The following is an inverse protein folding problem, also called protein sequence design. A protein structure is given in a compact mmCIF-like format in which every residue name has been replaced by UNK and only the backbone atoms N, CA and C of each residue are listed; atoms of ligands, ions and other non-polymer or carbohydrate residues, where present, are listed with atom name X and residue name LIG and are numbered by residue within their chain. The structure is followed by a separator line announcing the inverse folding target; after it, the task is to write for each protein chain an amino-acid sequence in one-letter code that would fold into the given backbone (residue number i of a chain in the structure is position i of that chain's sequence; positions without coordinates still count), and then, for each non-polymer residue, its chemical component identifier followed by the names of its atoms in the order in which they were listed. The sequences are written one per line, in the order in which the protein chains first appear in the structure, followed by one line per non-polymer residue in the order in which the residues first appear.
data_IF_004218601703
#
_entry.id   IF_004218601703
#
_cell.length_a   1.000
_cell.length_b   1.000
_cell.length_c   1.000
_cell.angle_alpha   90.00
_cell.angle_beta   90.00
_cell.angle_gamma   90.00
#
_symmetry.space_group_name_H-M   'P 1'
#
loop_
_entity.id
_entity.type
_entity.pdbx_description
1 polymer ?
#
# COMPACT_ATOMS: atom_id res chain seq x y z
N UNK A 1 -14.60 16.00 -32.25
CA UNK A 1 -15.76 14.82 -31.69
C UNK A 1 -14.41 13.73 -31.73
N UNK A 2 -13.32 13.61 -30.47
CA UNK A 2 -12.07 12.59 -30.39
C UNK A 2 -12.54 11.49 -29.26
N UNK A 3 -12.20 10.14 -30.46
CA UNK A 3 -11.61 9.14 -30.04
C UNK A 3 -12.34 8.09 -29.13
N UNK A 4 -13.05 7.19 -30.15
CA UNK A 4 -13.89 5.94 -29.47
C UNK A 4 -12.70 4.55 -29.68
N UNK A 5 -11.78 4.56 -29.97
CA UNK A 5 -10.98 3.54 -30.36
C UNK A 5 -9.71 2.59 -29.14
N UNK A 6 -10.34 3.02 -28.03
CA UNK A 6 -9.44 2.45 -27.17
C UNK A 6 -10.50 1.64 -26.15
N UNK A 7 -10.12 0.29 -26.77
CA UNK A 7 -10.66 -1.05 -26.08
C UNK A 7 -10.16 -1.36 -24.18
N UNK A 8 -11.71 -1.11 -23.63
CA UNK A 8 -11.45 -1.09 -22.29
C UNK A 8 -11.50 -2.54 -22.00
N UNK A 9 -10.42 -2.62 -21.24
CA UNK A 9 -10.11 -4.74 -20.70
C UNK A 9 -10.82 -4.66 -19.26
N UNK A 10 -12.16 -5.53 -19.69
CA UNK A 10 -12.76 -5.89 -18.34
C UNK A 10 -12.26 -7.22 -18.06
N UNK A 11 -12.60 -7.30 -16.77
CA UNK A 11 -11.72 -8.43 -15.83
C UNK A 11 -13.01 -9.41 -14.79
N UNK A 12 -12.46 -10.75 -14.81
CA UNK A 12 -13.27 -11.37 -13.95
C UNK A 12 -12.58 -11.29 -12.58
N UNK A 13 -13.05 -10.92 -11.35
CA UNK A 13 -12.79 -10.82 -10.23
C UNK A 13 -12.81 -11.90 -9.26
N UNK A 14 -13.75 -12.66 -9.32
CA UNK A 14 -14.09 -13.97 -8.22
C UNK A 14 -14.93 -15.15 -9.06
N UNK A 15 -14.89 -16.12 -8.78
CA UNK A 15 -15.51 -17.44 -9.61
C UNK A 15 -16.46 -17.87 -8.32
N UNK A 16 -18.01 -18.50 -9.03
CA UNK A 16 -18.68 -19.03 -8.43
C UNK A 16 -18.38 -20.43 -7.86
N UNK A 17 -18.61 -20.75 -6.87
CA UNK A 17 -18.44 -21.82 -6.00
C UNK A 17 -19.56 -23.21 -7.30
N UNK A 18 -18.84 -24.35 -7.35
CA UNK A 18 -19.61 -25.24 -8.35
C UNK A 18 -20.97 -25.46 -7.61
N UNK A 19 -20.83 -26.04 -6.22
CA UNK A 19 -21.77 -26.43 -5.44
C UNK A 19 -22.58 -25.39 -4.53
N UNK A 20 -23.96 -24.77 -4.78
CA UNK A 20 -24.18 -23.74 -4.30
C UNK A 20 -24.36 -24.25 -2.67
N UNK A 21 -25.47 -24.94 -2.35
CA UNK A 21 -25.93 -25.25 -1.04
C UNK A 21 -25.11 -26.57 -0.11
N UNK A 22 -23.66 -26.48 -0.10
CA UNK A 22 -22.81 -26.92 0.38
C UNK A 22 -22.90 -26.69 2.20
N UNK A 23 -23.30 -27.03 3.34
CA UNK A 23 -23.01 -26.65 4.44
C UNK A 23 -21.88 -26.13 4.91
N UNK A 24 -21.10 -26.97 5.23
CA UNK A 24 -19.60 -26.86 5.62
C UNK A 24 -18.74 -25.79 5.12
N UNK A 25 -18.99 -25.20 3.59
CA UNK A 25 -18.84 -24.55 3.05
C UNK A 25 -19.07 -22.92 3.62
N UNK A 26 -20.81 -23.08 3.75
CA UNK A 26 -21.43 -21.91 4.09
C UNK A 26 -21.14 -21.52 5.57
N UNK A 27 -20.84 -22.48 6.34
CA UNK A 27 -20.40 -22.34 8.40
C UNK A 27 -19.15 -21.86 7.91
N UNK A 28 -18.31 -22.32 7.24
CA UNK A 28 -16.86 -21.87 6.86
C UNK A 28 -16.80 -20.01 6.12
N UNK A 29 -17.48 -20.06 5.40
CA UNK A 29 -18.00 -18.34 4.71
C UNK A 29 -17.81 -17.66 5.53
N UNK A 30 -19.20 -18.07 6.35
CA UNK A 30 -19.55 -16.83 7.87
C UNK A 30 -18.78 -16.83 8.44
N UNK A 31 -18.36 -17.55 8.93
CA UNK A 31 -17.09 -17.44 10.18
C UNK A 31 -16.00 -16.49 9.55
N UNK A 32 -15.42 -16.41 8.27
CA UNK A 32 -14.73 -15.56 8.03
C UNK A 32 -15.41 -14.22 7.44
N UNK A 33 -16.70 -14.12 7.55
CA UNK A 33 -17.31 -12.78 7.08
C UNK A 33 -16.96 -12.52 8.53
N UNK A 34 -18.14 -12.78 9.27
CA UNK A 34 -17.96 -12.42 10.69
C UNK A 34 -16.87 -11.40 11.69
N UNK A 35 -15.66 -12.47 11.62
CA UNK A 35 -14.64 -12.76 11.71
C UNK A 35 -13.95 -10.82 11.26
N UNK A 36 -13.86 -11.25 10.10
CA UNK A 36 -13.18 -9.78 9.31
C UNK A 36 -14.35 -8.81 9.20
N UNK A 37 -15.45 -9.16 9.57
CA UNK A 37 -16.32 -8.49 8.72
C UNK A 37 -16.34 -7.50 7.80
N UNK A 38 -16.92 -8.79 6.80
CA UNK A 38 -16.99 -8.39 5.62
C UNK A 38 -18.59 -8.17 4.87
N UNK A 39 -18.86 -7.42 3.80
CA UNK A 39 -19.85 -7.28 3.53
C UNK A 39 -20.79 -8.10 2.73
N UNK A 40 -20.27 -8.85 1.97
CA UNK A 40 -20.69 -9.70 0.99
C UNK A 40 -20.06 -11.18 0.63
N UNK A 41 -20.40 -12.23 0.40
CA UNK A 41 -19.97 -13.70 0.35
C UNK A 41 -18.59 -13.68 -1.07
N UNK A 42 -19.17 -13.06 -2.00
CA UNK A 42 -18.26 -11.95 -3.07
C UNK A 42 -16.91 -11.62 -2.79
N UNK A 43 -16.76 -11.20 -1.41
CA UNK A 43 -15.46 -10.46 -0.89
C UNK A 43 -14.78 -11.52 -0.78
N UNK A 44 -15.38 -12.84 -0.16
CA UNK A 44 -14.51 -13.72 0.33
C UNK A 44 -13.70 -14.66 -0.85
N UNK A 45 -14.68 -14.64 -2.47
CA UNK A 45 -14.91 -15.38 -3.28
C UNK A 45 -13.53 -14.59 -4.03
N UNK A 46 -13.20 -12.85 -4.10
CA UNK A 46 -12.46 -12.63 -4.41
C UNK A 46 -10.96 -12.91 -3.91
N UNK A 47 -10.45 -13.01 -2.72
CA UNK A 47 -9.54 -13.34 -2.21
C UNK A 47 -9.76 -14.58 -2.46
N UNK A 48 -10.38 -16.08 -2.54
CA UNK A 48 -9.89 -17.08 -3.07
C UNK A 48 -9.79 -17.37 -4.28
N UNK A 49 -10.10 -16.18 -5.23
CA UNK A 49 -9.68 -16.42 -6.91
C UNK A 49 -8.19 -15.58 -7.05
N UNK A 50 -7.68 -14.61 -6.25
CA UNK A 50 -6.47 -14.49 -6.02
C UNK A 50 -5.67 -15.36 -5.81
N UNK A 51 -5.87 -16.08 -4.56
CA UNK A 51 -5.11 -17.09 -4.04
C UNK A 51 -4.55 -18.02 -5.24
N UNK A 52 -5.51 -18.51 -5.58
CA UNK A 52 -6.16 -19.61 -6.85
C UNK A 52 -5.13 -19.56 -7.87
N UNK A 53 -4.84 -17.92 -8.29
CA UNK A 53 -4.18 -17.41 -9.20
C UNK A 53 -2.50 -17.64 -9.16
N UNK A 54 -2.17 -17.11 -7.32
CA UNK A 54 -0.60 -17.25 -6.93
C UNK A 54 -0.50 -18.82 -6.31
N UNK A 55 -1.07 -19.63 -6.77
CA UNK A 55 -0.93 -20.92 -6.12
C UNK A 55 -1.15 -21.51 -7.73
N UNK A 56 -2.08 -21.44 -8.69
CA UNK A 56 -1.52 -21.84 -10.09
C UNK A 56 0.05 -21.33 -10.47
N UNK A 57 0.27 -20.05 -9.91
CA UNK A 57 1.99 -19.99 -10.80
C UNK A 57 2.46 -20.76 -10.13
N UNK A 58 2.52 -20.46 -8.87
CA UNK A 58 3.97 -21.35 -7.86
C UNK A 58 3.78 -22.75 -8.69
N UNK A 59 2.58 -23.72 -9.14
CA UNK A 59 2.74 -25.10 -9.23
C UNK A 59 3.35 -25.13 -10.59
N UNK A 60 3.10 -24.43 -11.74
CA UNK A 60 3.87 -23.96 -13.12
C UNK A 60 5.12 -23.55 -12.65
N UNK A 61 5.56 -23.06 -12.00
CA UNK A 61 7.55 -22.66 -11.66
C UNK A 61 7.69 -23.93 -10.71
N UNK A 62 6.93 -24.53 -10.15
CA UNK A 62 7.42 -25.67 -9.23
C UNK A 62 7.99 -26.89 -10.37
N UNK A 63 6.91 -27.17 -11.62
CA UNK A 63 7.28 -28.46 -12.43
C UNK A 63 8.37 -28.48 -12.78
N UNK A 64 9.60 -26.81 -13.10
CA UNK A 64 10.64 -26.54 -13.57
C UNK A 64 11.73 -26.57 -12.91
N UNK A 65 13.09 -26.49 -13.85
CA UNK A 65 14.30 -27.38 -13.16
C UNK A 65 14.38 -25.93 -11.90
N UNK A 66 15.70 -26.39 -11.23
CA UNK A 66 15.84 -24.79 -10.87
C UNK A 66 16.53 -24.15 -11.06
N UNK A 67 16.80 -24.20 -11.95
CA UNK A 67 18.43 -23.49 -13.03
C UNK A 67 17.60 -22.74 -13.83
N UNK A 68 16.44 -22.96 -14.34
CA UNK A 68 15.64 -22.34 -15.13
C UNK A 68 15.30 -21.43 -15.20
N UNK A 69 15.73 -19.80 -16.41
CA UNK A 69 15.65 -18.34 -16.26
C UNK A 69 14.20 -18.18 -16.17
N UNK A 70 13.91 -19.18 -16.09
CA UNK A 70 12.13 -18.42 -16.18
C UNK A 70 11.57 -18.94 -14.74
N UNK A 71 11.56 -19.59 -13.84
CA UNK A 71 11.59 -20.26 -12.66
C UNK A 71 12.26 -18.85 -11.59
N UNK A 72 13.58 -18.85 -12.01
CA UNK A 72 14.50 -17.82 -11.21
C UNK A 72 13.75 -16.50 -11.41
N UNK A 73 13.06 -16.18 -12.39
CA UNK A 73 13.06 -14.77 -12.56
C UNK A 73 11.07 -14.58 -11.81
N UNK A 74 10.41 -15.48 -12.85
CA UNK A 74 8.98 -15.32 -12.06
C UNK A 74 8.95 -15.67 -10.82
N UNK A 75 9.53 -16.83 -9.91
CA UNK A 75 9.58 -16.87 -9.08
C UNK A 75 9.93 -16.15 -7.97
N UNK A 76 11.03 -15.17 -8.17
CA UNK A 76 11.43 -14.45 -7.44
C UNK A 76 10.73 -13.06 -7.58
N UNK A 77 10.32 -12.85 -8.42
CA UNK A 77 8.91 -12.02 -8.50
C UNK A 77 8.19 -12.19 -7.87
N UNK A 78 7.84 -13.58 -7.96
CA UNK A 78 6.40 -13.87 -7.05
C UNK A 78 6.32 -13.79 -5.62
N UNK A 79 7.76 -14.03 -5.30
CA UNK A 79 7.71 -14.13 -3.67
C UNK A 79 8.39 -13.13 -3.03
N UNK A 80 8.91 -11.37 -4.09
CA UNK A 80 9.32 -10.68 -3.34
C UNK A 80 7.72 -9.17 -3.74
N UNK A 81 6.79 -10.01 -4.00
CA UNK A 81 5.53 -9.37 -4.40
C UNK A 81 4.90 -9.95 -2.53
N UNK A 82 4.66 -11.05 -2.70
CA UNK A 82 4.31 -11.43 -0.89
C UNK A 82 4.96 -11.03 -0.15
N UNK A 83 6.11 -11.07 0.12
CA UNK A 83 6.32 -10.31 1.20
C UNK A 83 6.59 -8.44 1.22
N UNK A 84 6.76 -8.30 0.11
CA UNK A 84 5.99 -6.67 0.30
C UNK A 84 4.69 -6.82 0.91
N UNK A 85 3.59 -7.25 0.25
CA UNK A 85 2.74 -7.40 0.81
C UNK A 85 2.59 -7.66 2.59
N UNK A 86 3.47 -8.58 2.76
CA UNK A 86 3.40 -9.23 4.18
C UNK A 86 2.62 -10.26 4.14
N UNK A 87 2.06 -11.40 4.03
CA UNK A 87 1.64 -12.62 3.42
C UNK A 87 2.45 -13.51 3.72
N UNK A 88 3.98 -13.28 3.48
CA UNK A 88 5.08 -14.44 3.41
C UNK A 88 6.04 -13.49 4.50
N UNK A 89 6.71 -14.05 5.83
CA UNK A 89 7.90 -14.07 6.23
C UNK A 89 9.34 -13.86 5.83
N UNK A 90 10.30 -12.87 5.95
CA UNK A 90 11.09 -12.69 4.94
C UNK A 90 12.28 -14.07 5.32
N UNK A 91 12.02 -15.38 6.63
CA UNK A 91 12.78 -16.09 6.72
C UNK A 91 12.09 -17.36 6.04
N UNK A 92 11.22 -17.43 5.01
CA UNK A 92 10.18 -18.27 4.51
C UNK A 92 9.63 -18.19 2.96
N UNK A 93 10.97 -17.12 1.91
CA UNK A 93 11.39 -17.24 0.84
C UNK A 93 11.20 -18.45 -0.17
N UNK A 94 10.53 -19.69 -0.38
CA UNK A 94 10.31 -21.00 -1.10
C UNK A 94 9.02 -21.27 -1.67
N UNK A 95 9.04 -21.74 -2.62
CA UNK A 95 7.80 -21.16 -3.53
C UNK A 95 7.12 -22.40 -2.40
N UNK A 96 7.45 -23.42 -2.54
CA UNK A 96 6.78 -24.61 -1.53
C UNK A 96 5.67 -23.98 -0.61
N UNK A 97 5.92 -23.00 0.25
CA UNK A 97 4.86 -22.07 1.38
C UNK A 97 4.09 -21.32 1.12
N UNK A 98 4.39 -21.11 -0.45
CA UNK A 98 3.41 -20.27 -1.31
C UNK A 98 2.04 -21.23 -1.46
N UNK A 99 2.40 -22.41 -1.38
CA UNK A 99 1.19 -23.11 -1.85
C UNK A 99 0.44 -23.39 -0.25
N UNK A 100 1.27 -23.20 1.06
CA UNK A 100 0.52 -23.37 2.28
C UNK A 100 -0.40 -21.89 2.53
N UNK A 101 -0.40 -20.88 1.72
CA UNK A 101 -1.00 -20.23 2.13
C UNK A 101 -2.67 -20.39 2.37
N UNK A 102 -2.98 -19.41 3.18
CA UNK A 102 -4.65 -19.42 3.77
C UNK A 102 -4.81 -18.10 3.37
N UNK A 103 -6.20 -18.08 3.12
CA UNK A 103 -7.35 -16.62 3.27
C UNK A 103 -7.40 -15.96 3.80
N UNK A 104 -6.96 -16.55 5.26
CA UNK A 104 -6.76 -15.42 6.59
C UNK A 104 -5.54 -14.57 6.09
N UNK A 105 -4.37 -14.75 5.97
CA UNK A 105 -3.36 -14.35 5.95
C UNK A 105 -3.50 -13.18 4.26
N UNK A 106 -4.48 -13.14 3.53
CA UNK A 106 -4.60 -11.78 2.95
C UNK A 106 -5.68 -10.96 3.69
N UNK A 107 -6.42 -11.41 4.07
CA UNK A 107 -7.62 -10.87 5.10
C UNK A 107 -7.53 -10.20 6.00
N UNK A 108 -5.77 -10.57 6.38
CA UNK A 108 -5.02 -9.43 7.58
C UNK A 108 -4.53 -8.51 6.95
N UNK A 109 -4.15 -8.57 5.90
CA UNK A 109 -3.42 -7.21 5.16
C UNK A 109 -4.32 -6.25 5.11
N UNK A 110 -5.90 -6.53 4.64
CA UNK A 110 -6.30 -5.53 4.38
C UNK A 110 -6.56 -4.23 5.32
N UNK A 111 -6.75 -3.01 4.56
CA UNK A 111 -6.92 -1.74 5.09
C UNK A 111 -8.05 -2.29 6.47
N UNK A 112 -8.73 -2.23 6.57
CA UNK A 112 -9.92 -2.52 6.91
C UNK A 112 -9.18 -3.05 8.24
N UNK A 113 -9.09 -4.18 8.32
CA UNK A 113 -8.05 -5.09 9.46
C UNK A 113 -7.17 -4.44 10.06
N UNK A 114 -6.03 -3.88 9.02
CA UNK A 114 -4.97 -3.00 9.71
C UNK A 114 -5.50 -2.07 10.60
N UNK A 115 -6.20 -0.94 10.15
CA UNK A 115 -6.56 0.03 10.92
C UNK A 115 -7.40 -0.61 12.24
N UNK A 116 -7.82 -1.15 12.75
CA UNK A 116 -8.54 -2.39 13.13
C UNK A 116 -7.36 -2.69 14.60
N UNK A 117 -6.57 -3.65 14.13
CA UNK A 117 -5.13 -4.28 14.99
C UNK A 117 -4.40 -2.77 15.48
N UNK A 118 -4.45 -1.57 14.47
CA UNK A 118 -3.78 -0.61 15.11
C UNK A 118 -4.61 0.43 16.59
N UNK A 119 -5.92 -0.33 16.53
CA UNK A 119 -6.69 0.73 17.62
C UNK A 119 -7.52 1.89 17.21
N UNK A 120 -7.07 2.24 15.53
CA UNK A 120 -7.74 3.45 15.48
C UNK A 120 -9.41 3.43 15.24
N UNK A 121 -9.73 2.15 14.92
CA UNK A 121 -11.13 2.14 15.39
C UNK A 121 -11.48 1.33 16.40
N UNK A 122 -12.74 1.45 17.33
CA UNK A 122 -13.21 0.81 18.11
C UNK A 122 -13.94 -0.59 18.00
N UNK A 123 -14.28 -1.26 16.39
CA UNK A 123 -14.76 -2.33 16.17
C UNK A 123 -14.23 -2.19 13.97
N UNK A 124 -14.10 -3.68 13.94
CA UNK A 124 -13.90 -4.35 12.71
C UNK A 124 -14.85 -2.96 11.22
N UNK A 125 -16.37 -3.37 12.12
CA UNK A 125 -17.47 -2.40 11.02
C UNK A 125 -16.84 -0.94 11.35
N UNK A 126 -16.83 -0.17 12.52
CA UNK A 126 -16.20 1.13 12.58
C UNK A 126 -15.17 1.60 11.51
N UNK A 127 -14.02 0.43 11.75
CA UNK A 127 -13.04 0.64 10.74
C UNK A 127 -13.22 0.90 9.64
N UNK A 128 -14.34 -0.54 8.54
CA UNK A 128 -14.61 0.30 7.50
C UNK A 128 -15.27 2.00 7.15
N UNK A 129 -16.26 1.79 8.16
CA UNK A 129 -17.29 3.03 7.84
C UNK A 129 -15.78 4.22 8.03
N UNK A 130 -15.04 4.44 8.83
CA UNK A 130 -14.26 5.29 8.89
C UNK A 130 -13.25 5.70 7.68
N UNK A 131 -12.66 3.98 6.74
CA UNK A 131 -11.92 4.35 5.66
C UNK A 131 -13.20 4.91 4.90
N UNK A 132 -14.50 4.20 4.35
CA UNK A 132 -15.34 4.82 3.27
C UNK A 132 -15.79 6.52 3.18
N UNK A 133 -16.11 6.57 4.82
CA UNK A 133 -16.18 8.32 5.33
C UNK A 133 -14.27 9.32 4.53
N UNK A 134 -13.56 8.17 4.20
CA UNK A 134 -12.17 9.45 3.78
C UNK A 134 -11.69 9.80 5.05
N UNK A 135 -11.92 9.19 6.56
CA UNK A 135 -11.49 9.79 7.77
C UNK A 135 -9.66 9.14 7.95
N UNK A 136 -9.44 8.59 7.07
CA UNK A 136 -7.83 7.38 6.74
C UNK A 136 -7.42 7.58 5.84
N UNK A 137 -5.88 8.38 6.33
CA UNK A 137 -4.79 8.36 5.24
C UNK A 137 -3.68 7.40 5.24
N UNK A 138 -3.32 7.14 3.96
CA UNK A 138 -2.39 6.03 3.50
C UNK A 138 -0.98 7.06 2.76
N UNK A 139 -0.04 7.01 3.47
CA UNK A 139 1.58 7.84 3.02
C UNK A 139 2.24 6.69 2.29
N UNK A 140 2.18 6.91 1.33
CA UNK A 140 3.25 5.87 0.42
C UNK A 140 4.89 6.78 0.66
N UNK A 141 5.37 7.22 1.82
CA UNK A 141 7.29 6.84 1.57
C UNK A 141 8.09 6.04 0.84
N UNK A 142 8.34 6.27 -0.41
CA UNK A 142 9.10 5.67 -0.74
C UNK A 142 10.49 6.55 -0.34
N UNK A 143 11.33 5.67 0.88
CA UNK A 143 12.52 5.82 1.48
C UNK A 143 13.82 5.82 0.80
N UNK A 144 13.56 5.29 -0.48
CA UNK A 144 14.55 5.07 -1.42
C UNK A 144 14.84 6.42 -1.84
N UNK A 145 13.86 7.58 -1.97
CA UNK A 145 14.62 9.03 -2.70
C UNK A 145 15.57 9.79 -1.49
N UNK A 146 15.36 9.13 -0.25
CA UNK A 146 15.97 9.68 0.61
C UNK A 146 17.20 9.36 0.50
N UNK A 147 18.08 8.50 0.47
CA UNK A 147 19.53 7.70 0.16
C UNK A 147 20.14 8.54 -1.02
N UNK A 148 19.18 8.70 -2.11
CA UNK A 148 19.61 9.77 -3.33
C UNK A 148 20.08 11.25 -2.99
N UNK A 149 18.98 11.47 -2.12
CA UNK A 149 19.57 12.78 -1.77
C UNK A 149 20.70 13.47 -0.63
N UNK A 150 20.92 12.31 -0.18
CA UNK A 150 21.78 12.48 1.13
C UNK A 150 23.92 11.96 -0.28
N UNK A 151 23.17 11.06 -0.78
CA UNK A 151 24.23 10.95 -2.10
C UNK A 151 24.94 12.23 -2.59
N UNK A 152 23.48 13.11 -3.03
CA UNK A 152 24.11 14.53 -3.81
C UNK A 152 24.55 15.36 -2.74
N UNK A 153 24.17 15.26 -1.79
CA UNK A 153 24.76 16.37 -0.73
C UNK A 153 26.21 15.76 -0.28
N UNK A 154 26.73 14.90 -0.36
CA UNK A 154 28.10 14.18 -0.38
C UNK A 154 29.25 14.29 -1.43
N UNK A 155 28.82 14.45 -3.02
CA UNK A 155 29.27 15.01 -3.74
C UNK A 155 29.72 16.15 -4.16
N UNK A 156 28.61 17.17 -3.46
CA UNK A 156 28.91 18.59 -3.99
C UNK A 156 29.65 18.91 -2.31
N UNK A 157 29.87 18.43 -1.56
CA UNK A 157 30.91 18.75 -0.16
C UNK A 157 32.63 18.66 -0.59
N UNK A 158 32.84 17.76 -1.65
CA UNK A 158 34.05 17.34 -1.67
C UNK A 158 34.37 18.14 -2.65
N UNK A 159 33.70 19.05 -3.77
CA UNK A 159 33.67 20.20 -4.63
C UNK A 159 34.58 21.08 -4.30
N UNK A 160 33.69 21.46 -3.16
CA UNK A 160 33.80 23.20 -2.20
C UNK A 160 35.24 22.58 -2.04
N UNK A 161 36.08 21.53 -1.09
CA UNK A 161 37.11 21.33 -0.94
C UNK A 161 38.21 21.80 -1.44
N UNK A 162 38.43 21.31 -2.70
CA UNK A 162 39.22 21.48 -3.70
C UNK A 162 39.30 23.06 -4.53
N UNK A 163 38.36 23.88 -4.51
CA UNK A 163 38.41 25.23 -4.73
C UNK A 163 38.95 25.79 -4.04
N UNK A 164 39.37 25.93 -2.71
CA UNK A 164 39.67 26.65 -1.42
C UNK A 164 41.08 26.16 -0.73
N UNK A 165 41.94 25.20 -1.77
CA UNK A 165 43.09 24.68 -1.33
C UNK A 165 44.06 24.85 -2.69
N UNK A 166 43.57 25.61 -3.50
CA UNK A 166 44.96 26.55 -5.04
C UNK A 166 45.46 25.34 -5.51
N UNK A 167 44.86 24.09 -5.75
CA UNK A 167 46.04 23.15 -6.20
C UNK A 167 45.87 22.93 -8.07
N UNK A 168 47.07 23.66 -8.21
CA UNK A 168 46.98 23.91 -9.81
C UNK A 168 46.95 22.42 -10.77
N UNK A 169 45.85 22.39 -11.54
CA UNK A 169 45.56 22.17 -12.57
C UNK A 169 45.98 20.72 -13.12
N UNK A 170 47.09 20.63 -13.21
CA UNK A 170 48.14 19.31 -13.32
C UNK A 170 48.51 18.17 -12.60
N UNK A 171 47.56 17.94 -11.43
CA UNK A 171 48.10 16.86 -10.42
C UNK A 171 46.23 16.63 -9.76
N UNK A 172 45.23 16.95 -10.56
CA UNK A 172 44.31 16.46 -10.39
C UNK A 172 44.15 15.01 -10.83
N UNK A 173 44.68 14.76 -12.28
CA UNK A 173 44.19 13.35 -13.02
C UNK A 173 44.74 12.85 -12.14
N UNK A 174 45.81 12.22 -11.38
CA UNK A 174 46.10 10.86 -10.41
C UNK A 174 45.32 10.76 -9.59
N UNK A 175 44.49 11.35 -9.10
CA UNK A 175 44.08 11.40 -7.74
C UNK A 175 42.46 11.14 -8.11
N UNK A 176 42.24 11.24 -9.19
CA UNK A 176 40.94 11.37 -9.86
C UNK A 176 41.21 9.63 -10.43
N UNK A 177 42.24 9.08 -11.19
CA UNK A 177 41.96 7.79 -11.63
C UNK A 177 42.23 6.67 -10.09
N UNK A 178 42.66 6.91 -9.16
CA UNK A 178 43.05 6.13 -8.40
C UNK A 178 41.59 5.62 -7.50
N UNK A 179 40.65 6.88 -7.58
CA UNK A 179 38.87 6.89 -6.69
C UNK A 179 38.18 5.99 -7.61
N UNK A 180 38.33 6.46 -9.33
CA UNK A 180 37.59 5.96 -9.96
C UNK A 180 37.40 4.48 -9.94
N UNK A 181 38.61 3.71 -9.82
CA UNK A 181 38.81 2.31 -9.87
C UNK A 181 38.86 1.51 -8.38
N UNK A 182 38.20 2.24 -7.33
CA UNK A 182 38.00 1.56 -5.80
C UNK A 182 36.29 1.30 -5.65
N UNK A 183 35.35 2.02 -6.37
CA UNK A 183 34.06 1.84 -6.25
C UNK A 183 33.42 0.96 -7.10
N UNK A 184 33.62 -0.49 -7.13
CA UNK A 184 33.15 -1.28 -8.18
C UNK A 184 31.72 -1.23 -7.08
N UNK A 185 30.76 -1.10 -8.01
CA UNK A 185 29.48 -1.19 -7.08
C UNK A 185 28.91 -2.16 -8.45
N UNK A 186 28.53 -3.11 -7.84
CA UNK A 186 27.92 -4.06 -8.86
C UNK A 186 26.21 -3.47 -8.87
N UNK A 187 25.97 -2.85 -9.96
CA UNK A 187 24.66 -2.74 -10.78
C UNK A 187 24.87 -3.70 -11.69
N UNK A 188 24.49 -4.73 -11.79
CA UNK A 188 23.94 -5.71 -12.75
C UNK A 188 22.01 -5.60 -12.83
N UNK A 189 21.79 -4.37 -13.32
CA UNK A 189 20.28 -4.13 -13.33
C UNK A 189 19.77 -4.31 -14.91
N UNK A 190 20.24 -5.48 -15.16
CA UNK A 190 19.67 -5.49 -16.48
C UNK A 190 17.91 -5.22 -17.05
N UNK A 191 17.80 -4.48 -18.19
CA UNK A 191 17.18 -3.97 -18.68
C UNK A 191 15.76 -4.98 -18.59
N UNK A 192 14.42 -4.22 -18.02
CA UNK A 192 13.14 -5.51 -18.37
C UNK A 192 12.90 -4.89 -19.59
N UNK A 193 12.72 -5.71 -20.82
CA UNK A 193 11.64 -5.87 -21.26
C UNK A 193 11.18 -7.04 -22.22
N UNK A 194 9.63 -7.54 -21.79
CA UNK A 194 9.24 -8.04 -22.03
C UNK A 194 8.01 -8.10 -21.95
N UNK A 195 6.36 -8.83 -22.60
CA UNK A 195 5.32 -8.08 -22.59
C UNK A 195 4.93 -8.54 -21.49
N UNK A 196 5.23 -7.57 -20.80
CA UNK A 196 4.14 -7.47 -18.72
C UNK A 196 2.75 -6.88 -19.04
N UNK A 197 2.16 -8.02 -18.71
CA UNK A 197 0.96 -7.69 -18.09
C UNK A 197 0.43 -6.34 -17.28
N UNK A 198 -0.04 -5.83 -17.99
CA UNK A 198 -0.07 -4.09 -17.57
C UNK A 198 -1.15 -3.96 -16.48
N UNK A 199 -1.89 -5.12 -16.03
CA UNK A 199 -2.72 -4.74 -14.99
C UNK A 199 -2.56 -4.94 -13.43
N UNK A 200 -0.76 -5.08 -13.45
CA UNK A 200 -0.19 -4.83 -12.10
C UNK A 200 0.67 -4.12 -12.03
N UNK A 201 0.71 -3.12 -12.61
CA UNK A 201 2.16 -1.96 -12.83
C UNK A 201 0.90 -0.60 -11.84
N UNK A 202 1.37 -0.45 -10.94
CA UNK A 202 1.28 0.59 -10.73
C UNK A 202 2.61 1.28 -10.33
N UNK A 203 2.46 2.30 -11.26
CA UNK A 203 3.48 3.50 -11.85
C UNK A 203 4.08 3.81 -9.93
N UNK A 204 5.16 4.18 -9.81
CA UNK A 204 5.22 5.30 -8.85
C UNK A 204 5.50 6.56 -9.40
N UNK A 205 3.95 6.91 -9.61
CA UNK A 205 3.66 8.72 -9.62
C UNK A 205 4.07 9.24 -8.12
N UNK A 206 4.53 10.32 -7.94
CA UNK A 206 4.69 10.76 -6.73
C UNK A 206 3.53 11.33 -6.37
N UNK A 207 3.34 10.24 -5.12
CA UNK A 207 2.27 10.11 -4.62
C UNK A 207 1.61 10.70 -3.34
N UNK A 208 1.23 12.50 -3.51
CA UNK A 208 0.88 13.08 -2.12
C UNK A 208 0.50 12.61 -1.41
N UNK A 209 0.25 12.89 -0.06
CA UNK A 209 -0.31 12.20 1.16
C UNK A 209 -1.95 11.86 1.05
N UNK A 210 -2.02 11.17 0.38
CA UNK A 210 -3.55 9.87 -0.03
C UNK A 210 -4.56 9.25 0.95
N UNK A 211 -5.27 9.91 0.60
CA UNK A 211 -6.70 9.35 1.18
C UNK A 211 -7.20 8.72 0.73
N UNK A 212 -7.23 7.25 1.37
CA UNK A 212 -7.97 5.78 1.14
C UNK A 212 -9.23 5.76 1.49
N UNK A 213 -10.02 5.22 0.36
CA UNK A 213 -11.65 5.13 0.45
C UNK A 213 -11.51 3.79 0.30
N UNK A 214 -11.34 3.12 -0.05
CA UNK A 214 -11.07 1.25 -0.10
C UNK A 214 -11.43 0.50 0.70
N UNK A 215 -12.02 0.10 1.19
CA UNK A 215 -11.77 -1.19 3.02
C UNK A 215 -10.68 -2.47 1.80
N UNK A 216 -11.33 -2.54 0.90
CA UNK A 216 -10.31 -3.59 0.72
C UNK A 216 -9.08 -3.82 -0.40
N UNK A 217 -8.45 -2.38 -0.13
CA UNK A 217 -6.87 -2.25 -0.25
C UNK A 217 -5.99 -2.75 0.73
N UNK A 218 -5.28 -3.68 0.05
CA UNK A 218 -4.06 -4.31 0.80
C UNK A 218 -2.99 -3.62 1.07
N UNK A 219 -2.61 -3.49 2.48
CA UNK A 219 -1.45 -2.70 3.02
C UNK A 219 0.32 -3.41 2.88
N UNK A 220 0.86 -2.98 2.33
CA UNK A 220 2.09 -3.15 2.35
C UNK A 220 2.93 -2.84 3.68
N UNK A 221 3.62 -3.67 4.11
CA UNK A 221 4.54 -3.95 5.66
C UNK A 221 5.21 -2.22 4.99
N UNK A 222 5.98 -1.62 4.20
CA UNK A 222 6.71 -0.11 4.32
C UNK A 222 5.74 0.69 4.59
N UNK A 223 4.50 0.70 4.17
CA UNK A 223 3.70 1.79 4.36
C UNK A 223 2.63 1.44 5.61
N UNK A 224 2.71 0.31 6.27
CA UNK A 224 2.01 -0.20 7.16
C UNK A 224 1.70 1.11 8.81
N UNK A 225 3.17 1.48 9.06
CA UNK A 225 3.78 2.75 9.90
C UNK A 225 3.17 4.11 9.62
N UNK A 226 2.52 4.20 8.36
CA UNK A 226 2.39 5.53 7.95
C UNK A 226 0.69 5.74 8.00
N UNK A 227 -0.07 4.66 8.47
CA UNK A 227 -1.37 4.60 8.73
C UNK A 227 -2.62 5.73 9.83
N UNK A 228 -2.65 6.64 9.36
CA UNK A 228 -3.00 7.48 10.55
C UNK A 228 -4.79 8.19 10.04
N UNK A 229 -5.02 9.19 10.85
CA UNK A 229 -6.04 9.91 10.56
C UNK A 229 -5.67 11.26 9.72
N UNK A 230 -6.86 11.44 8.68
CA UNK A 230 -6.50 12.53 7.70
C UNK A 230 -6.56 14.16 8.53
N UNK A 231 -5.50 14.77 8.27
CA UNK A 231 -4.83 15.74 9.06
C UNK A 231 -6.62 16.65 8.56
N UNK A 232 -7.24 16.57 7.28
CA UNK A 232 -8.59 17.04 6.86
C UNK A 232 -10.02 17.17 7.53
N UNK A 233 -9.43 15.83 8.32
CA UNK A 233 -10.68 14.74 8.90
C UNK A 233 -10.65 15.53 10.53
N UNK A 234 -12.06 15.34 10.84
CA UNK A 234 -12.20 16.03 12.47
C UNK A 234 -11.86 15.15 13.40
N UNK A 235 -11.34 14.10 12.83
CA UNK A 235 -10.37 13.25 14.19
C UNK A 235 -8.72 13.49 13.57
N UNK A 236 -8.40 14.30 12.79
CA UNK A 236 -7.08 14.35 12.80
C UNK A 236 -6.73 16.02 12.55
N UNK A 237 -7.68 16.44 13.67
CA UNK A 237 -7.43 17.91 13.90
C UNK A 237 -8.10 18.76 12.73
N UNK A 238 -8.53 18.55 11.38
CA UNK A 238 -9.19 19.31 10.50
C UNK A 238 -10.81 19.86 11.24
N UNK A 239 -11.85 20.67 10.20
CA UNK A 239 -12.63 21.55 10.50
C UNK A 239 -13.31 20.43 11.17
N UNK A 240 -14.38 20.80 12.19
CA UNK A 240 -15.81 20.02 12.75
C UNK A 240 -16.47 19.90 11.68
N UNK A 241 -17.28 18.30 11.11
CA UNK A 241 -18.49 18.29 10.37
C UNK A 241 -19.45 18.95 10.40
N UNK A 242 -20.11 18.96 9.42
CA UNK A 242 -21.45 19.76 9.04
C UNK A 242 -22.20 19.12 10.60
N UNK A 243 -22.58 18.01 10.95
CA UNK A 243 -23.60 18.21 11.91
C UNK A 243 -23.05 19.13 13.42
N UNK A 244 -21.82 18.67 13.75
CA UNK A 244 -21.48 19.27 14.93
C UNK A 244 -21.61 20.42 14.39
N UNK A 245 -21.29 20.81 13.30
CA UNK A 245 -21.29 23.03 13.10
C UNK A 245 -22.79 22.91 13.26
N UNK A 246 -23.61 22.57 12.79
CA UNK A 246 -25.32 22.79 12.46
C UNK A 246 -25.36 22.90 14.08
N UNK A 247 -25.21 21.73 15.09
CA UNK A 247 -25.77 22.00 16.09
C UNK A 247 -24.71 23.11 16.98
N UNK A 248 -23.73 23.60 17.32
CA UNK A 248 -22.79 24.20 17.43
C UNK A 248 -23.09 25.78 17.01
N UNK A 249 -23.55 25.59 15.93
CA UNK A 249 -24.53 26.91 15.46
C UNK A 249 -26.08 27.58 16.31
N UNK A 250 -26.94 26.31 16.28
CA UNK A 250 -27.83 26.57 17.46
C UNK A 250 -27.62 26.61 18.91
N UNK A 251 -26.86 25.96 19.44
CA UNK A 251 -26.19 26.80 20.52
C UNK A 251 -25.92 28.04 20.48
N UNK A 252 -25.65 28.12 19.65
CA UNK A 252 -24.68 29.90 19.68
C UNK A 252 -26.04 30.87 19.80
N UNK A 253 -27.13 30.68 18.56
CA UNK A 253 -28.01 31.57 18.89
C UNK A 253 -28.88 31.14 19.78
N UNK A 254 -29.29 29.98 20.54
CA UNK A 254 -29.85 30.08 21.64
C UNK A 254 -29.38 30.47 23.13
N UNK A 255 -28.11 30.92 23.09
CA UNK A 255 -27.19 31.57 24.12
C UNK A 255 -27.48 33.14 23.62
N UNK A 256 -27.26 33.25 22.48
CA UNK A 256 -27.59 34.92 22.01
C UNK A 256 -28.83 35.68 22.06
N UNK A 257 -29.84 34.76 21.82
CA UNK A 257 -31.55 34.83 22.34
C UNK A 257 -31.39 35.27 23.83
N UNK A 258 -30.64 34.18 24.73
CA UNK A 258 -30.85 33.87 26.20
C UNK A 258 -30.26 35.60 26.94
N UNK A 259 -29.07 35.69 26.47
CA UNK A 259 -28.61 37.12 27.35
C UNK A 259 -29.15 37.98 26.41
N UNK A 260 -30.02 38.53 25.24
CA UNK A 260 -30.76 39.75 25.02
C UNK A 260 -31.98 39.87 26.06
N UNK A 261 -32.35 38.48 26.93
CA UNK A 261 -33.16 38.95 27.99
C UNK A 261 -33.29 39.11 28.88
N UNK A 262 -31.77 38.28 29.24
CA UNK A 262 -31.33 39.49 30.84
C UNK A 262 -30.94 40.83 30.79
N UNK A 263 -30.59 41.38 29.58
CA UNK A 263 -30.50 42.55 29.21
C UNK A 263 -31.20 43.64 29.51
N UNK A 264 -32.61 43.27 29.64
CA UNK A 264 -33.79 43.59 29.35
C UNK A 264 -34.26 44.26 30.77
N UNK A 265 -33.81 43.92 31.94
CA UNK A 265 -34.69 43.62 33.00
C UNK A 265 -33.72 44.62 34.22
N UNK A 266 -33.01 45.66 33.52
CA UNK A 266 -32.39 46.55 34.62
C UNK A 266 -33.31 48.22 34.15
#
# INVERSE_FOLDING_TARGET
MVNGRIPSVYSKTYVTPRRPYEKARLDQELKIIGEYGLRNKREVWRVKYTLAKIRKAARELLTLEEKDQKRLFEGNALLRRLVRIGVLDEGRMKLDYVLGLKIEDFLERRLQTQVFKLGLAKSIHHARVLIRQRHIRYVFLDLKLCQLFWARILVNSTMIILITIGLKPLKMFIIYSVILTSVKLPFNCGYITGPFDKSMLLRPKIVRKQVVNVPSFIVRLDSQKHIDFSLKSPFGGGRPGRVKRKNLRKAKTAKDDGNAAEEEED
#
